data_IF_882932433970
#
_entry.id   IF_882932433970
#
_cell.length_a   1.000
_cell.length_b   1.000
_cell.length_c   1.000
_cell.angle_alpha   90.00
_cell.angle_beta   90.00
_cell.angle_gamma   90.00
#
_symmetry.space_group_name_H-M   'P 1'
#
loop_
_entity.id
_entity.type
_entity.pdbx_description
1 polymer ?
#
# COMPACT_ATOMS: atom_id res chain seq x y z
N UNK A 1 -20.57 -44.50 -6.13
CA UNK A 1 -20.24 -43.52 -7.31
C UNK A 1 -18.79 -44.06 -8.13
N UNK A 2 -19.30 -44.14 -9.38
CA UNK A 2 -18.01 -44.53 -10.22
C UNK A 2 -17.00 -43.72 -10.44
N UNK A 3 -16.13 -44.50 -11.01
CA UNK A 3 -14.79 -43.82 -11.33
C UNK A 3 -14.91 -42.14 -11.71
N UNK A 4 -15.44 -42.37 -13.24
CA UNK A 4 -15.90 -41.22 -13.92
C UNK A 4 -17.09 -39.76 -13.04
N UNK A 5 -17.38 -40.82 -12.37
CA UNK A 5 -18.38 -39.33 -11.56
C UNK A 5 -17.14 -38.60 -10.81
N UNK A 6 -16.17 -39.58 -9.90
CA UNK A 6 -15.46 -38.77 -9.50
C UNK A 6 -14.39 -38.04 -9.39
N UNK A 7 -13.83 -38.64 -10.65
CA UNK A 7 -13.04 -37.63 -11.74
C UNK A 7 -13.68 -36.10 -12.01
N UNK A 8 -14.40 -36.33 -12.33
CA UNK A 8 -15.61 -35.13 -12.71
C UNK A 8 -15.86 -34.34 -11.50
N UNK A 9 -16.47 -34.96 -10.35
CA UNK A 9 -16.51 -34.11 -9.75
C UNK A 9 -15.21 -33.52 -8.72
N UNK A 10 -13.84 -34.05 -8.90
CA UNK A 10 -12.81 -33.36 -8.60
C UNK A 10 -11.78 -32.53 -9.59
N UNK A 11 -12.65 -32.51 -10.74
CA UNK A 11 -12.19 -31.22 -12.05
C UNK A 11 -13.11 -30.17 -11.51
N UNK A 12 -14.33 -30.52 -11.00
CA UNK A 12 -14.93 -29.41 -10.79
C UNK A 12 -14.80 -28.54 -9.50
N UNK A 13 -13.99 -28.92 -9.06
CA UNK A 13 -13.69 -28.71 -7.49
C UNK A 13 -12.62 -27.81 -7.81
N UNK A 14 -11.36 -28.30 -8.52
CA UNK A 14 -9.92 -27.82 -8.97
C UNK A 14 -10.38 -26.47 -10.07
N UNK A 15 -11.47 -26.59 -10.91
CA UNK A 15 -11.80 -25.20 -11.52
C UNK A 15 -12.35 -24.06 -10.68
N UNK A 16 -13.36 -24.19 -9.55
CA UNK A 16 -13.53 -23.51 -8.46
C UNK A 16 -12.59 -22.79 -7.35
N UNK A 17 -11.60 -23.63 -6.92
CA UNK A 17 -10.49 -23.18 -6.39
C UNK A 17 -9.66 -22.28 -7.47
N UNK A 18 -9.08 -22.61 -8.16
CA UNK A 18 -8.76 -22.16 -9.32
C UNK A 18 -9.25 -20.44 -9.70
N UNK A 19 -10.41 -20.33 -10.03
CA UNK A 19 -11.18 -19.49 -10.24
C UNK A 19 -11.23 -18.24 -8.66
N UNK A 20 -11.39 -19.01 -7.64
CA UNK A 20 -11.27 -17.73 -6.78
C UNK A 20 -10.16 -17.79 -6.51
N UNK A 21 -8.87 -18.44 -6.40
CA UNK A 21 -7.60 -17.98 -6.55
C UNK A 21 -7.10 -17.27 -7.55
N UNK A 22 -7.39 -16.92 -8.56
CA UNK A 22 -7.57 -15.94 -9.78
C UNK A 22 -7.77 -14.50 -9.16
N UNK A 23 -9.08 -14.92 -8.84
CA UNK A 23 -10.16 -13.61 -8.78
C UNK A 23 -8.95 -13.23 -7.16
N UNK A 24 -9.17 -13.43 -6.43
CA UNK A 24 -8.25 -13.00 -5.40
C UNK A 24 -6.70 -12.18 -5.69
N UNK A 25 -6.03 -13.05 -6.57
CA UNK A 25 -4.83 -12.29 -6.76
C UNK A 25 -5.09 -11.55 -7.68
N UNK A 26 -5.91 -11.25 -8.65
CA UNK A 26 -6.26 -10.52 -9.36
C UNK A 26 -6.87 -8.79 -8.50
N UNK A 27 -8.21 -9.08 -7.50
CA UNK A 27 -7.88 -7.96 -6.92
C UNK A 27 -7.26 -7.31 -5.91
N UNK A 28 -6.46 -8.25 -5.30
CA UNK A 28 -5.30 -8.04 -4.50
C UNK A 28 -4.39 -7.48 -4.95
N UNK A 29 -3.74 -7.54 -6.65
CA UNK A 29 -3.12 -6.97 -7.66
C UNK A 29 -3.55 -5.27 -7.63
N UNK A 30 -4.65 -5.05 -8.26
CA UNK A 30 -5.59 -4.06 -8.37
C UNK A 30 -5.76 -3.24 -7.10
N UNK A 31 -5.79 -3.25 -5.56
CA UNK A 31 -5.48 -2.61 -4.73
C UNK A 31 -4.39 -1.91 -4.65
N UNK A 32 -3.20 -3.18 -4.66
CA UNK A 32 -1.91 -2.98 -4.93
C UNK A 32 -1.61 -1.80 -5.69
N UNK A 33 -1.70 -1.71 -6.59
CA UNK A 33 -1.47 -0.77 -7.99
C UNK A 33 -1.79 0.58 -7.68
N UNK A 34 -3.67 0.36 -7.39
CA UNK A 34 -4.24 1.80 -7.23
C UNK A 34 -3.61 2.46 -5.95
N UNK A 35 -3.29 1.85 -4.58
CA UNK A 35 -2.18 2.88 -3.48
C UNK A 35 -1.22 3.26 -4.02
N UNK A 36 -0.59 2.44 -4.71
CA UNK A 36 1.18 2.67 -5.22
C UNK A 36 1.12 4.15 -5.76
N UNK A 37 -0.14 4.50 -6.59
CA UNK A 37 -0.52 5.49 -7.64
C UNK A 37 -0.94 6.20 -6.93
N UNK A 38 -2.10 6.32 -6.25
CA UNK A 38 -2.31 7.59 -4.85
C UNK A 38 -1.02 7.97 -4.28
N UNK A 39 -0.16 6.88 -3.58
CA UNK A 39 0.79 7.27 -2.59
C UNK A 39 1.70 7.80 -3.41
N UNK A 40 2.30 7.74 -4.67
CA UNK A 40 3.49 8.27 -5.55
C UNK A 40 2.96 9.87 -5.84
N UNK A 41 1.26 10.01 -5.54
CA UNK A 41 1.09 11.42 -5.90
C UNK A 41 1.54 12.45 -4.61
N UNK A 42 1.10 11.51 -3.37
CA UNK A 42 1.58 12.44 -1.96
C UNK A 42 2.45 13.23 -2.14
N UNK A 43 3.55 12.88 -2.43
CA UNK A 43 5.37 13.91 -2.50
C UNK A 43 4.98 15.07 -3.45
N UNK A 44 4.68 14.92 -4.40
CA UNK A 44 4.43 16.01 -5.57
C UNK A 44 3.46 16.96 -5.51
N UNK A 45 1.79 16.19 -4.45
CA UNK A 45 0.56 17.16 -4.23
C UNK A 45 0.97 18.10 -3.33
N UNK A 46 2.41 17.18 -1.76
CA UNK A 46 2.31 18.17 -0.97
C UNK A 46 3.02 18.99 -1.17
N UNK A 47 4.17 19.14 -1.93
CA UNK A 47 5.39 20.44 -2.33
C UNK A 47 4.44 21.09 -3.31
N UNK A 48 3.18 20.76 -3.92
CA UNK A 48 2.60 22.07 -4.63
C UNK A 48 1.69 22.52 -3.24
N UNK A 49 0.82 22.20 -2.99
CA UNK A 49 -0.05 22.50 -1.53
C UNK A 49 -0.10 21.44 -0.69
N UNK A 50 0.31 22.33 0.49
CA UNK A 50 0.32 21.26 1.97
C UNK A 50 -0.71 20.77 2.14
N UNK A 51 -2.05 21.32 2.26
CA UNK A 51 -2.77 21.28 1.87
C UNK A 51 -3.68 19.92 1.49
N UNK A 52 -3.01 19.32 0.69
CA UNK A 52 -3.67 17.84 -0.10
C UNK A 52 -3.73 16.69 0.92
N UNK A 53 -3.02 16.72 2.32
CA UNK A 53 -3.28 16.15 2.99
C UNK A 53 -3.97 15.88 3.75
N UNK A 54 -5.34 16.87 3.91
CA UNK A 54 -6.61 16.98 4.78
C UNK A 54 -7.62 16.00 4.29
N UNK A 55 -7.77 14.98 4.39
CA UNK A 55 -8.68 13.98 4.48
C UNK A 55 -7.77 12.90 3.87
N UNK A 56 -6.88 13.05 3.71
CA UNK A 56 -5.93 11.50 3.09
C UNK A 56 -5.56 10.48 4.57
N UNK A 57 -5.99 11.34 5.69
CA UNK A 57 -5.47 10.19 7.03
C UNK A 57 -6.91 9.99 7.90
N UNK A 58 -6.67 8.76 8.43
CA UNK A 58 -8.38 7.99 9.43
C UNK A 58 -8.06 9.04 10.06
N UNK A 59 -6.83 9.30 10.89
CA UNK A 59 -6.89 10.47 12.56
C UNK A 59 -6.42 12.09 11.60
N UNK A 60 -7.06 13.02 12.45
CA UNK A 60 -6.39 14.00 11.74
C UNK A 60 -5.49 14.29 12.27
N UNK A 61 -4.99 13.86 13.48
CA UNK A 61 -3.67 13.55 14.66
C UNK A 61 -2.62 13.16 13.57
N UNK A 62 -2.50 12.26 12.45
CA UNK A 62 -1.22 11.72 12.00
C UNK A 62 -0.85 12.58 10.83
N UNK A 63 -1.50 14.22 10.71
CA UNK A 63 -1.52 15.21 9.34
C UNK A 63 -0.03 15.63 9.92
N UNK A 64 0.73 16.26 11.42
CA UNK A 64 1.81 16.58 11.18
C UNK A 64 2.63 15.33 10.98
N UNK A 65 2.31 14.10 11.47
CA UNK A 65 3.49 13.40 11.31
C UNK A 65 3.65 12.89 9.86
N UNK A 66 2.82 12.45 8.80
CA UNK A 66 2.12 12.61 7.73
C UNK A 66 3.30 13.50 6.65
N UNK A 67 3.38 15.02 7.28
CA UNK A 67 3.13 16.27 6.54
C UNK A 67 5.02 15.71 6.99
N UNK A 68 5.32 15.59 7.84
CA UNK A 68 6.67 15.64 8.41
C UNK A 68 7.49 14.59 7.62
N UNK A 69 7.16 13.27 7.43
CA UNK A 69 7.42 12.52 6.64
C UNK A 69 7.70 12.71 4.76
N UNK A 70 6.60 12.90 4.60
CA UNK A 70 6.09 13.23 3.34
C UNK A 70 8.14 14.15 2.78
N UNK A 71 8.09 15.67 3.90
CA UNK A 71 9.04 16.79 3.76
C UNK A 71 10.19 15.78 3.42
N UNK A 72 10.58 14.95 5.16
CA UNK A 72 11.49 14.07 4.76
C UNK A 72 11.64 13.54 3.49
N UNK A 73 11.06 12.84 3.00
CA UNK A 73 11.02 11.94 1.43
C UNK A 73 11.67 13.27 0.58
N UNK A 74 11.17 14.09 0.72
CA UNK A 74 11.17 14.86 -0.26
C UNK A 74 12.72 15.72 -0.49
N UNK A 75 12.93 16.01 1.04
CA UNK A 75 14.71 16.98 1.04
C UNK A 75 15.48 15.68 0.69
N UNK A 76 15.18 14.29 0.86
CA UNK A 76 16.19 13.67 1.20
C UNK A 76 16.62 12.82 -0.50
N UNK A 77 15.41 12.88 -1.55
CA UNK A 77 15.01 12.68 -3.14
C UNK A 77 15.86 14.26 -3.28
N UNK A 78 15.38 15.38 -3.19
CA UNK A 78 16.27 16.64 -3.33
C UNK A 78 17.82 16.51 -3.12
N UNK A 79 18.49 16.10 -2.26
CA UNK A 79 19.81 15.80 -1.95
C UNK A 79 20.52 14.76 -2.42
N UNK A 80 19.72 13.67 -2.44
CA UNK A 80 20.18 12.58 -3.73
C UNK A 80 20.03 12.33 -5.33
N UNK A 81 19.30 13.66 -5.82
CA UNK A 81 18.99 13.78 -7.01
C UNK A 81 18.40 12.37 -7.39
N UNK A 82 17.69 12.03 -7.11
CA UNK A 82 16.91 10.52 -7.12
C UNK A 82 15.60 10.45 -6.92
N UNK A 83 14.36 10.38 -7.68
CA UNK A 83 13.19 10.15 -7.51
C UNK A 83 12.55 9.16 -6.25
N UNK A 84 11.75 9.95 -6.49
CA UNK A 84 10.80 8.80 -4.42
C UNK A 84 10.42 7.80 -5.55
N UNK A 85 10.13 6.71 -5.29
CA UNK A 85 9.75 5.18 -5.03
C UNK A 85 8.66 4.29 -4.17
N UNK A 86 7.56 3.85 -5.01
CA UNK A 86 6.68 3.89 -3.68
C UNK A 86 6.74 2.31 -3.34
N UNK A 87 6.85 1.79 -2.96
CA UNK A 87 6.63 -0.33 -2.80
C UNK A 87 5.61 -0.44 -1.52
N UNK A 88 4.87 -1.14 -2.52
CA UNK A 88 3.67 -1.54 -1.74
C UNK A 88 3.31 -2.76 -1.46
N UNK A 89 2.80 -3.11 -0.46
CA UNK A 89 3.10 -5.01 0.52
C UNK A 89 1.61 -5.04 1.17
N UNK A 90 1.31 -5.97 0.97
CA UNK A 90 -0.31 -6.50 1.40
C UNK A 90 -0.18 -6.84 3.03
N UNK A 91 -1.09 -6.33 3.76
CA UNK A 91 -0.94 -6.75 5.36
C UNK A 91 -0.13 -5.57 6.03
N UNK A 92 -0.23 -5.62 6.98
CA UNK A 92 0.08 -4.21 8.45
C UNK A 92 1.76 -4.89 8.47
N UNK A 93 2.11 -3.98 8.79
CA UNK A 93 3.94 -4.38 8.83
C UNK A 93 4.25 -4.83 10.08
N UNK A 94 4.61 -5.84 10.15
CA UNK A 94 5.45 -6.94 11.15
C UNK A 94 6.06 -5.87 12.12
N UNK A 95 6.72 -4.77 11.89
CA UNK A 95 7.81 -4.20 12.76
C UNK A 95 6.83 -2.80 13.59
N UNK A 96 5.94 -2.29 12.73
CA UNK A 96 5.21 -0.83 13.13
C UNK A 96 3.82 -1.44 13.08
N UNK A 97 3.00 -2.19 12.72
CA UNK A 97 1.51 -2.75 12.87
C UNK A 97 1.00 -2.82 14.08
N UNK A 98 -0.05 -2.23 14.43
CA UNK A 98 -1.08 -2.23 15.04
C UNK A 98 -2.21 -3.73 15.15
N UNK A 99 -2.79 -4.02 13.66
CA UNK A 99 -3.43 -4.59 12.49
C UNK A 99 -4.73 -3.59 12.41
N UNK A 100 -4.54 -2.79 12.37
CA UNK A 100 -5.40 -1.64 11.89
C UNK A 100 -5.07 -1.57 10.00
N UNK A 101 -3.61 -2.16 9.37
CA UNK A 101 -3.60 -1.60 8.09
C UNK A 101 -4.19 -2.91 7.12
N UNK A 102 -4.35 -2.51 6.11
CA UNK A 102 -4.82 -3.93 4.85
C UNK A 102 -3.54 -3.68 4.24
N UNK A 103 -2.71 -2.63 3.98
CA UNK A 103 -1.59 -2.11 3.30
C UNK A 103 -0.43 -1.88 3.73
N UNK A 104 0.75 -2.07 3.20
CA UNK A 104 2.41 -0.87 4.34
C UNK A 104 2.75 -0.37 2.82
N UNK A 105 2.68 1.07 2.50
CA UNK A 105 3.66 1.50 1.37
C UNK A 105 5.10 2.34 2.14
N UNK A 106 5.78 1.51 1.25
CA UNK A 106 7.56 2.23 1.74
C UNK A 106 7.71 3.41 0.89
N UNK A 107 8.23 4.49 1.22
CA UNK A 107 8.62 5.57 0.47
C UNK A 107 10.20 5.21 -0.04
N UNK A 108 10.99 5.26 -0.57
CA UNK A 108 11.81 4.89 -0.93
C UNK A 108 12.65 5.75 -1.61
N UNK A 109 14.05 6.27 -1.43
CA UNK A 109 15.27 7.23 -2.26
C UNK A 109 16.59 6.56 -2.43
N UNK A 110 16.78 5.73 -3.76
CA UNK A 110 18.32 5.22 -4.08
C UNK A 110 18.27 3.67 -3.01
N UNK A 111 17.09 3.31 -3.60
CA UNK A 111 16.62 1.97 -2.34
C UNK A 111 16.58 1.89 -0.79
N UNK A 112 16.91 2.92 -0.21
CA UNK A 112 16.67 3.35 0.83
C UNK A 112 15.38 3.69 1.32
N UNK A 113 14.64 3.24 2.34
CA UNK A 113 13.28 3.28 2.79
C UNK A 113 13.40 4.23 3.79
N UNK A 114 13.17 5.68 3.51
CA UNK A 114 13.07 6.84 4.48
C UNK A 114 11.91 7.31 5.37
N UNK A 115 11.19 6.57 4.49
CA UNK A 115 9.50 6.83 5.44
C UNK A 115 8.86 5.40 4.64
N UNK A 116 7.70 4.96 5.62
CA UNK A 116 6.36 4.06 5.61
C UNK A 116 5.16 4.77 6.01
N UNK A 117 3.99 4.39 5.10
CA UNK A 117 2.53 4.75 5.73
C UNK A 117 1.62 2.85 5.59
N UNK A 118 1.41 3.05 6.76
CA UNK A 118 0.19 2.23 7.14
C UNK A 118 -1.44 3.15 6.57
N UNK A 119 -1.42 1.53 5.28
CA UNK A 119 -2.58 2.03 4.73
C UNK A 119 -4.15 1.47 4.65
N UNK A 120 -5.27 2.06 5.12
CA UNK A 120 -6.66 0.98 5.03
C UNK A 120 -7.32 1.35 3.33
N UNK A 121 -7.19 0.57 2.76
CA UNK A 121 -8.10 0.64 1.70
C UNK A 121 -8.55 -1.00 0.99
N UNK A 122 -9.79 -1.04 0.71
CA UNK A 122 -10.03 -2.52 0.54
C UNK A 122 -10.44 -2.51 -0.70
N UNK A 123 -10.67 -2.09 -1.83
CA UNK A 123 -11.01 -2.13 -3.09
C UNK A 123 -10.01 -0.50 -3.55
N UNK A 124 -9.78 -1.08 -5.05
CA UNK A 124 -9.21 0.21 -6.28
C UNK A 124 -10.49 1.16 -6.64
N UNK A 125 -11.57 1.20 -6.01
CA UNK A 125 -12.51 2.07 -6.16
C UNK A 125 -12.68 2.86 -4.95
N UNK A 126 -11.83 2.66 -3.48
CA UNK A 126 -12.48 3.44 -2.60
C UNK A 126 -10.98 4.16 -2.37
N UNK A 127 -11.07 5.18 -1.36
CA UNK A 127 -10.17 6.15 -1.24
C UNK A 127 -8.50 5.71 -0.29
N UNK A 128 -7.61 5.81 -0.79
CA UNK A 128 -6.45 5.65 0.04
C UNK A 128 -6.69 6.63 1.11
N UNK A 129 -6.83 5.75 2.58
CA UNK A 129 -6.43 6.08 3.92
C UNK A 129 -5.13 5.94 4.41
N UNK A 130 -4.29 6.46 5.17
CA UNK A 130 -3.27 6.84 6.05
C UNK A 130 -3.97 6.22 7.33
N UNK A 131 -3.65 5.20 7.97
CA UNK A 131 -4.06 4.99 9.30
C UNK A 131 -2.78 5.43 9.77
N UNK A 132 -1.68 4.90 9.78
CA UNK A 132 0.07 4.98 10.20
C UNK A 132 0.72 5.46 9.37
N UNK A 133 1.76 6.45 10.17
CA UNK A 133 3.44 6.86 9.30
C UNK A 133 4.08 6.32 10.35
N UNK A 134 5.22 6.09 9.51
CA UNK A 134 6.74 5.32 10.37
C UNK A 134 8.09 6.15 9.52
N UNK A 135 8.90 6.37 10.59
CA UNK A 135 10.20 6.50 9.40
C UNK A 135 10.75 5.41 9.23
N UNK A 136 11.05 5.39 8.22
CA UNK A 136 11.98 4.48 7.70
C UNK A 136 13.55 4.45 8.54
N UNK A 137 14.20 2.92 8.65
CA UNK A 137 15.10 2.44 9.65
C UNK A 137 15.98 2.41 8.38
N UNK A 138 17.18 3.20 8.63
CA UNK A 138 18.48 3.02 7.67
C UNK A 138 18.99 1.75 7.41
N UNK A 139 19.08 0.84 6.55
CA UNK A 139 19.93 -0.32 7.23
C UNK A 139 21.29 0.19 7.04
#
# INVERSE_FOLDING_TARGET
MSKTRRLIWVAVVLLFAGAVSWWSAKNESGVTQHIQKEVSLLVPNYVKNPKSLQGVVVDPLLEPALATTIQRVFDYSVAQQQSVVVVVTEGDSLLYGDGSATHTALLEVDQQVVGGLRIVCFSEFEPVLVAGVFKGVPQ
#
